data_IF_302585086439
#
_entry.id   IF_302585086439
#
_cell.length_a   1.000
_cell.length_b   1.000
_cell.length_c   1.000
_cell.angle_alpha   90.00
_cell.angle_beta   90.00
_cell.angle_gamma   90.00
#
_symmetry.space_group_name_H-M   'P 1'
#
loop_
_entity.id
_entity.type
_entity.pdbx_description
1 polymer ?
#
# COMPACT_ATOMS: atom_id res chain seq x y z
N UNK A 1 -1.37 16.31 2.89
CA UNK A 1 -1.09 14.74 2.40
C UNK A 1 0.29 14.95 1.69
N UNK A 2 1.22 14.24 2.85
CA UNK A 2 2.15 14.24 2.50
C UNK A 2 2.87 12.91 1.62
N UNK A 3 2.97 12.81 0.45
CA UNK A 3 3.01 11.82 -0.31
C UNK A 3 4.13 10.87 0.11
N UNK A 4 4.54 11.06 0.61
CA UNK A 4 5.57 10.56 1.44
C UNK A 4 5.47 8.95 2.08
N UNK A 5 4.06 9.52 3.48
CA UNK A 5 3.47 8.83 4.03
C UNK A 5 2.71 7.79 3.24
N UNK A 6 2.45 7.69 2.35
CA UNK A 6 1.58 7.08 1.38
C UNK A 6 2.42 6.21 0.57
N UNK A 7 3.65 5.92 0.93
CA UNK A 7 4.53 4.63 -0.02
C UNK A 7 4.86 3.81 0.29
N UNK A 8 5.03 4.51 2.15
CA UNK A 8 5.34 2.57 3.12
C UNK A 8 3.67 2.99 3.96
N UNK A 9 4.07 1.90 3.76
CA UNK A 9 2.39 1.55 5.16
C UNK A 9 2.97 0.38 6.12
N UNK A 10 3.05 0.38 7.46
CA UNK A 10 3.61 -1.28 8.33
C UNK A 10 2.13 -1.97 8.04
N UNK A 11 2.56 -3.75 7.31
CA UNK A 11 1.93 -4.13 7.42
C UNK A 11 1.75 -4.54 8.79
N UNK A 12 0.14 -4.80 9.03
CA UNK A 12 -0.83 -5.35 10.41
C UNK A 12 -0.61 -6.42 10.76
N UNK A 13 -0.10 -7.75 9.38
CA UNK A 13 0.41 -9.22 9.82
C UNK A 13 1.43 -8.99 10.43
N UNK A 14 2.76 -8.89 9.74
CA UNK A 14 4.17 -9.09 10.04
C UNK A 14 4.87 -7.71 10.71
N UNK A 15 4.45 -6.86 11.03
CA UNK A 15 4.49 -5.19 11.91
C UNK A 15 5.74 -4.83 11.25
N UNK A 16 5.94 -5.00 9.79
CA UNK A 16 7.41 -5.01 8.69
C UNK A 16 6.60 -3.91 7.55
N UNK A 17 7.99 -2.85 7.13
CA UNK A 17 7.27 -2.42 6.01
C UNK A 17 6.48 -3.01 4.75
N UNK A 18 5.60 -2.17 4.41
CA UNK A 18 4.93 -2.45 2.83
C UNK A 18 4.80 -1.28 2.11
N UNK A 19 5.29 -1.78 0.73
CA UNK A 19 5.30 -0.82 -0.57
C UNK A 19 4.36 -0.78 -1.21
N UNK A 20 3.70 0.43 -1.34
CA UNK A 20 2.35 0.67 -2.46
C UNK A 20 2.54 -0.04 -3.55
N UNK A 21 1.76 -0.92 -4.06
CA UNK A 21 1.69 -1.43 -5.08
C UNK A 21 1.07 -0.02 -6.08
N UNK A 22 2.18 -0.11 -7.37
CA UNK A 22 1.85 1.08 -8.30
C UNK A 22 1.45 0.10 -9.85
N UNK A 23 0.75 1.06 -10.12
CA UNK A 23 0.67 0.30 -11.76
C UNK A 23 2.44 0.15 -12.58
N UNK A 24 1.84 -0.99 -13.61
CA UNK A 24 3.34 -1.20 -13.66
C UNK A 24 3.74 -0.23 -15.24
N UNK A 25 2.48 -0.14 -15.79
CA UNK A 25 3.14 0.56 -17.26
C UNK A 25 2.95 1.98 -16.73
N UNK A 26 2.69 2.82 -15.74
CA UNK A 26 2.47 4.26 -15.11
C UNK A 26 3.66 4.55 -14.34
N UNK A 27 3.78 3.55 -13.43
CA UNK A 27 5.10 4.07 -12.62
C UNK A 27 4.70 4.67 -11.10
N UNK A 28 3.26 5.40 -11.54
CA UNK A 28 2.71 6.15 -10.80
C UNK A 28 1.65 6.46 -10.32
N UNK A 29 0.45 5.53 -10.87
CA UNK A 29 -0.67 5.42 -10.66
C UNK A 29 -0.61 4.12 -9.20
N UNK A 30 -1.23 4.38 -7.98
CA UNK A 30 -1.13 3.40 -7.01
C UNK A 30 -2.11 2.34 -7.34
N UNK A 31 -1.91 1.27 -7.09
CA UNK A 31 -2.99 0.41 -7.06
C UNK A 31 -4.21 -0.06 -6.43
N UNK A 32 -4.88 0.06 -6.29
CA UNK A 32 -6.82 -0.02 -5.49
C UNK A 32 -7.21 -1.19 -5.98
N UNK A 33 -7.82 -1.43 -4.95
CA UNK A 33 -8.59 -2.72 -4.69
C UNK A 33 -10.54 -2.17 -5.25
N UNK A 34 -10.93 -2.85 -5.53
CA UNK A 34 -12.22 -3.05 -6.05
C UNK A 34 -13.11 -1.58 -5.40
N UNK A 35 -12.78 -1.74 -3.60
CA UNK A 35 -13.29 -0.99 -3.34
C UNK A 35 -12.65 0.69 -3.63
N UNK A 36 -11.62 0.83 -4.18
CA UNK A 36 -10.81 2.03 -4.15
C UNK A 36 -9.73 2.20 -3.25
N UNK A 37 -9.75 1.67 -2.33
CA UNK A 37 -8.51 0.89 -1.08
C UNK A 37 -7.13 0.59 -1.71
N UNK A 38 -6.06 1.61 -1.34
CA UNK A 38 -4.74 1.27 -1.72
C UNK A 38 -4.07 0.34 -1.33
N UNK A 39 -3.55 -0.76 -2.67
CA UNK A 39 -2.83 -2.01 -2.03
C UNK A 39 -1.18 -1.59 -1.90
N UNK A 40 -0.60 -2.39 -1.26
CA UNK A 40 0.82 -2.61 -0.56
C UNK A 40 0.73 -4.09 -0.63
N UNK A 41 2.44 -4.38 -0.91
CA UNK A 41 3.02 -5.11 -1.09
C UNK A 41 4.03 -5.66 0.16
N UNK A 42 3.97 -6.78 1.31
CA UNK A 42 4.56 -6.92 2.37
C UNK A 42 5.85 -7.52 2.09
N UNK A 43 7.19 -7.39 2.12
CA UNK A 43 8.22 -8.17 1.51
C UNK A 43 8.35 -9.20 2.31
N UNK A 44 8.31 -9.02 3.52
CA UNK A 44 8.38 -9.68 4.64
C UNK A 44 7.42 -11.37 4.73
N UNK A 45 6.36 -11.05 4.86
CA UNK A 45 5.35 -11.92 4.82
C UNK A 45 4.73 -12.51 3.16
N UNK A 46 5.39 -11.31 1.64
CA UNK A 46 5.14 -11.78 0.80
C UNK A 46 3.57 -12.02 0.12
N UNK A 47 2.93 -11.15 1.16
CA UNK A 47 1.22 -10.98 0.30
C UNK A 47 1.14 -9.20 0.42
N UNK A 48 0.14 -8.97 0.21
CA UNK A 48 -0.74 -8.07 -0.34
C UNK A 48 -1.81 -7.86 0.65
N UNK A 49 -1.93 -6.22 1.20
CA UNK A 49 -2.40 -6.36 2.17
C UNK A 49 -3.50 -4.57 1.66
N UNK A 50 -4.54 -4.54 1.98
CA UNK A 50 -5.09 -2.94 1.36
C UNK A 50 -4.95 -2.01 2.93
N UNK A 51 -4.64 -0.86 3.05
CA UNK A 51 -4.53 -0.18 3.80
C UNK A 51 -5.86 0.53 3.28
N UNK A 52 -6.83 0.64 4.70
CA UNK A 52 -7.66 1.97 4.45
C UNK A 52 -6.86 3.75 5.26
N UNK A 53 -6.82 4.48 4.17
CA UNK A 53 -6.60 5.74 4.15
C UNK A 53 -7.72 6.33 4.80
N UNK A 54 -7.96 5.69 5.80
CA UNK A 54 -9.59 6.23 7.33
C UNK A 54 -8.53 6.32 8.13
N UNK A 55 -7.43 7.26 8.46
CA UNK A 55 -6.73 8.11 9.84
C UNK A 55 -8.10 9.65 9.55
N UNK A 56 -8.95 9.11 10.48
CA UNK A 56 -10.02 9.82 11.15
C UNK A 56 -9.69 11.20 11.61
#
# INVERSE_FOLDING_TARGET
>A
MNVELIKYHTCPIDEEDGVLLVDAETETEPSTDGDGNLQYYCMAGHHTFSADDDED
#
